data_IF_859411782150
#
_entry.id   IF_859411782150
#
_cell.length_a   1.000
_cell.length_b   1.000
_cell.length_c   1.000
_cell.angle_alpha   90.00
_cell.angle_beta   90.00
_cell.angle_gamma   90.00
#
_symmetry.space_group_name_H-M   'P 1'
#
loop_
_entity.id
_entity.type
_entity.pdbx_description
1 polymer ?
#
# COMPACT_ATOMS: atom_id res chain seq x y z
N UNK A 1 -27.53 -6.87 10.79
CA UNK A 1 -27.20 -7.13 9.04
C UNK A 1 -26.12 -7.90 9.34
N UNK A 2 -26.12 -8.82 8.27
CA UNK A 2 -25.38 -10.11 7.98
C UNK A 2 -24.87 -8.85 6.41
N UNK A 3 -23.10 -9.20 7.30
CA UNK A 3 -22.24 -8.83 6.29
C UNK A 3 -22.50 -9.59 4.51
N UNK A 4 -22.09 -8.44 3.68
CA UNK A 4 -22.01 -9.02 2.15
C UNK A 4 -20.77 -10.39 2.31
N UNK A 5 -19.76 -10.29 2.60
CA UNK A 5 -19.14 -11.80 3.29
C UNK A 5 -19.84 -13.02 3.34
N UNK A 6 -20.92 -13.04 4.63
CA UNK A 6 -21.58 -13.95 4.98
C UNK A 6 -22.15 -14.54 4.05
N UNK A 7 -23.08 -14.21 3.37
CA UNK A 7 -24.24 -13.84 2.14
C UNK A 7 -23.24 -14.92 1.03
N UNK A 8 -21.83 -14.34 0.48
CA UNK A 8 -21.20 -15.47 -0.50
C UNK A 8 -20.79 -16.57 -0.30
N UNK A 9 -20.42 -16.69 0.94
CA UNK A 9 -20.03 -18.09 1.74
C UNK A 9 -20.89 -19.11 1.68
N UNK A 10 -22.49 -18.62 1.89
CA UNK A 10 -22.94 -19.34 1.59
C UNK A 10 -23.72 -19.98 0.51
N UNK A 11 -23.42 -19.30 -0.67
CA UNK A 11 -23.38 -19.30 -2.15
C UNK A 11 -22.52 -19.94 -2.87
N UNK A 12 -21.23 -20.30 -2.33
CA UNK A 12 -20.16 -20.43 -2.78
C UNK A 12 -19.66 -22.45 -2.48
N UNK A 13 -20.52 -23.29 -1.75
CA UNK A 13 -20.32 -24.17 -1.08
C UNK A 13 -19.41 -24.65 -0.70
N UNK A 14 -18.64 -23.37 0.49
CA UNK A 14 -17.50 -23.83 1.16
C UNK A 14 -15.69 -24.05 -0.34
N UNK A 15 -15.83 -23.97 -1.37
CA UNK A 15 -14.88 -24.30 -1.96
C UNK A 15 -14.40 -23.08 -2.86
N UNK A 16 -13.29 -22.29 -2.26
CA UNK A 16 -12.65 -21.38 -2.86
C UNK A 16 -11.69 -21.63 -2.88
N UNK A 17 -11.02 -21.86 -4.49
CA UNK A 17 -10.02 -22.09 -5.30
C UNK A 17 -9.05 -21.08 -5.32
N UNK A 18 -9.35 -19.89 -4.85
CA UNK A 18 -8.73 -19.29 -5.01
C UNK A 18 -7.89 -18.28 -3.57
N UNK A 19 -6.74 -17.62 -3.16
CA UNK A 19 -6.57 -16.46 -2.00
C UNK A 19 -8.16 -16.98 -0.85
N UNK A 20 -7.96 -17.58 -0.04
CA UNK A 20 -8.95 -17.19 1.35
C UNK A 20 -9.46 -16.30 1.00
N UNK A 21 -10.42 -15.73 1.61
CA UNK A 21 -11.04 -14.44 2.12
C UNK A 21 -10.39 -13.81 2.68
N UNK A 22 -9.60 -14.24 4.45
CA UNK A 22 -8.88 -14.18 5.31
C UNK A 22 -7.44 -13.35 4.36
N UNK A 23 -6.68 -14.10 3.32
CA UNK A 23 -5.97 -14.02 2.53
C UNK A 23 -5.88 -12.23 2.11
N UNK A 24 -7.20 -12.38 1.23
CA UNK A 24 -7.40 -11.53 0.73
C UNK A 24 -7.80 -9.99 1.11
N UNK A 25 -8.53 -10.53 2.34
CA UNK A 25 -8.26 -9.00 3.54
C UNK A 25 -6.79 -8.54 3.95
N UNK A 26 -6.07 -9.83 4.47
CA UNK A 26 -4.68 -9.07 4.76
C UNK A 26 -3.96 -8.68 3.39
N UNK A 27 -4.23 -8.85 2.70
CA UNK A 27 -3.33 -8.06 0.89
C UNK A 27 -3.99 -6.72 1.06
N UNK A 28 -5.44 -6.50 0.87
CA UNK A 28 -5.63 -5.49 1.07
C UNK A 28 -5.70 -4.07 2.32
N UNK A 29 -5.59 -4.98 3.48
CA UNK A 29 -5.23 -4.13 4.36
C UNK A 29 -3.57 -4.12 4.30
N UNK A 30 -2.91 -4.69 4.28
CA UNK A 30 -1.36 -4.15 3.79
C UNK A 30 -1.11 -3.25 2.44
N UNK A 31 -2.05 -3.25 1.52
CA UNK A 31 -2.27 -2.18 0.35
C UNK A 31 -2.49 -0.22 1.02
N UNK A 32 -3.68 -1.05 1.97
CA UNK A 32 -4.31 0.33 2.50
C UNK A 32 -2.83 1.17 3.58
N UNK A 33 -2.34 0.03 4.24
CA UNK A 33 -1.25 0.62 5.10
C UNK A 33 -0.53 1.61 4.62
N UNK A 34 0.45 0.84 3.50
CA UNK A 34 1.43 1.32 2.56
C UNK A 34 0.87 2.50 1.67
N UNK A 35 -0.24 2.47 1.11
CA UNK A 35 -1.20 3.49 0.74
C UNK A 35 -1.19 4.76 1.47
N UNK A 36 -1.42 4.93 2.89
CA UNK A 36 -0.90 5.68 3.98
C UNK A 36 0.51 6.18 3.95
N UNK A 37 1.17 5.13 4.02
CA UNK A 37 2.53 5.62 4.30
C UNK A 37 3.18 6.43 3.06
N UNK A 38 2.80 6.21 2.22
CA UNK A 38 3.25 6.91 0.67
C UNK A 38 2.39 8.49 0.68
N UNK A 39 1.24 8.35 0.94
CA UNK A 39 0.46 9.81 1.10
C UNK A 39 1.50 10.57 2.10
N UNK A 40 1.48 10.08 3.34
CA UNK A 40 2.67 10.70 4.63
C UNK A 40 3.60 11.63 3.99
N UNK A 41 4.56 10.54 3.31
CA UNK A 41 5.85 10.94 2.50
C UNK A 41 5.67 11.66 2.06
N UNK A 42 5.00 11.50 0.56
CA UNK A 42 4.65 12.65 -0.66
C UNK A 42 4.08 14.07 -0.12
N UNK A 43 3.32 14.29 1.22
CA UNK A 43 2.77 15.23 2.03
C UNK A 43 4.19 16.01 2.46
N UNK A 44 4.32 15.52 3.16
CA UNK A 44 5.83 15.59 3.56
C UNK A 44 6.67 16.25 3.02
N UNK A 45 7.27 15.49 1.85
CA UNK A 45 8.18 16.09 0.82
C UNK A 45 7.53 17.17 0.15
N UNK A 46 6.21 17.48 -0.13
CA UNK A 46 5.40 19.13 -1.00
C UNK A 46 5.58 19.64 0.56
N UNK A 47 5.66 19.69 1.73
CA UNK A 47 5.92 20.83 2.47
C UNK A 47 7.33 21.10 2.33
N UNK A 48 8.68 20.21 1.84
CA UNK A 48 9.55 20.60 2.06
C UNK A 48 10.14 21.29 0.72
N UNK A 49 9.20 20.42 -0.09
CA UNK A 49 9.40 21.62 -1.68
C UNK A 49 9.28 22.80 -1.48
N UNK A 50 8.01 23.23 -0.72
CA UNK A 50 7.46 24.25 -0.40
C UNK A 50 8.54 25.76 0.27
N UNK A 51 8.96 24.95 1.61
CA UNK A 51 10.40 25.61 2.13
C UNK A 51 11.32 25.42 1.36
N UNK A 52 11.56 24.45 0.46
CA UNK A 52 13.31 25.25 -0.55
C UNK A 52 12.61 26.22 -1.51
N UNK A 53 11.76 26.66 -2.12
CA UNK A 53 11.23 28.06 -2.68
C UNK A 53 11.43 27.62 -4.27
N UNK A 54 12.44 28.63 -4.57
CA UNK A 54 12.66 27.99 -6.32
C UNK A 54 14.58 27.63 -6.28
N UNK A 55 14.75 26.71 -4.89
CA UNK A 55 16.00 26.08 -4.78
C UNK A 55 15.35 24.98 -5.48
N UNK A 56 16.12 24.58 -6.89
CA UNK A 56 15.53 23.83 -7.72
C UNK A 56 16.10 22.59 -7.83
N UNK A 57 17.72 22.35 -7.29
CA UNK A 57 18.51 21.73 -6.79
C UNK A 57 18.43 20.91 -5.57
N UNK A 58 17.65 21.79 -4.57
CA UNK A 58 17.48 21.38 -3.46
C UNK A 58 15.70 20.44 -3.59
N UNK A 59 15.01 21.22 -4.72
CA UNK A 59 14.41 20.40 -4.64
C UNK A 59 13.95 19.06 -5.53
N UNK A 60 14.89 18.93 -6.36
CA UNK A 60 15.37 17.80 -6.89
C UNK A 60 15.66 16.62 -6.31
N UNK A 61 16.43 17.44 -4.80
CA UNK A 61 16.83 16.41 -4.24
C UNK A 61 15.92 15.18 -3.24
N UNK A 62 14.97 15.98 -3.47
CA UNK A 62 14.08 16.17 -2.03
C UNK A 62 12.80 15.13 -2.86
N UNK A 63 12.71 15.21 -4.26
CA UNK A 63 12.02 14.54 -5.71
C UNK A 63 12.60 13.07 -5.33
N UNK A 64 13.87 12.80 -5.72
CA UNK A 64 14.92 12.04 -5.74
C UNK A 64 14.63 10.44 -4.60
N UNK A 65 14.80 11.66 -3.39
CA UNK A 65 14.60 10.94 -1.88
C UNK A 65 13.55 9.87 -2.18
N UNK A 66 12.18 11.23 -2.13
CA UNK A 66 10.90 10.86 -2.03
C UNK A 66 10.38 9.29 -3.19
N UNK A 67 11.39 9.62 -4.34
CA UNK A 67 11.10 8.59 -5.78
C UNK A 67 12.00 7.19 -4.78
N UNK A 68 12.62 7.11 -4.16
CA UNK A 68 13.46 6.44 -3.22
C UNK A 68 12.61 5.58 -2.44
N UNK A 69 12.26 6.60 -1.46
CA UNK A 69 11.69 6.00 -0.81
C UNK A 69 10.18 5.29 -0.80
N UNK A 70 9.46 5.93 -1.93
CA UNK A 70 7.94 5.27 -2.32
C UNK A 70 8.47 3.94 -2.93
N UNK A 71 9.69 3.76 -3.89
CA UNK A 71 10.49 2.64 -4.31
C UNK A 71 10.46 1.38 -2.93
N UNK A 72 11.16 1.95 -2.31
CA UNK A 72 11.50 1.25 -1.17
C UNK A 72 10.16 0.59 -0.27
N UNK A 73 9.49 1.23 -0.44
CA UNK A 73 7.93 1.15 0.53
C UNK A 73 7.18 -0.07 -0.69
N UNK A 74 6.98 0.24 -2.03
CA UNK A 74 6.39 -0.52 -2.48
C UNK A 74 6.89 -2.41 -2.87
N UNK A 75 8.55 -2.09 -2.37
CA UNK A 75 9.46 -2.88 -2.42
C UNK A 75 8.78 -4.05 -1.38
N UNK A 76 8.38 -3.59 -0.25
CA UNK A 76 8.22 -3.90 1.17
C UNK A 76 6.46 -4.86 1.36
N UNK A 77 6.01 -3.72 0.85
CA UNK A 77 4.73 -3.87 0.77
C UNK A 77 4.55 -5.15 -0.53
N UNK A 78 5.20 -5.54 -1.68
CA UNK A 78 5.42 -6.60 -2.33
C UNK A 78 5.44 -7.58 -2.18
N UNK A 79 6.28 -7.59 -1.48
CA UNK A 79 7.07 -8.46 -0.12
C UNK A 79 6.07 -9.29 1.06
N UNK A 80 5.54 -8.09 1.56
CA UNK A 80 4.54 -8.48 2.83
C UNK A 80 3.39 -9.42 2.21
N UNK A 81 2.78 -8.73 1.02
CA UNK A 81 2.06 -9.50 -0.15
C UNK A 81 2.41 -10.99 -0.34
N UNK A 82 3.36 -11.03 -0.75
CA UNK A 82 4.44 -12.42 -1.50
C UNK A 82 3.94 -13.49 -0.08
N UNK A 83 4.59 -13.10 1.10
CA UNK A 83 4.39 -13.63 2.49
C UNK A 83 3.24 -14.53 2.66
N UNK A 84 1.90 -13.34 2.23
CA UNK A 84 0.61 -13.69 2.52
C UNK A 84 0.30 -14.70 1.53
N UNK A 85 0.74 -14.57 0.15
CA UNK A 85 0.42 -15.21 -0.99
C UNK A 85 1.31 -16.68 -0.74
N UNK A 86 1.82 -16.93 0.46
CA UNK A 86 2.97 -18.04 0.29
C UNK A 86 3.85 -18.38 -0.47
N UNK A 87 4.69 -17.01 -1.64
CA UNK A 87 5.01 -17.81 -2.45
C UNK A 87 6.56 -17.31 -2.44
#
# INVERSE_FOLDING_TARGET
MKSALELVMEKTGGKITGLSSSKKKKISEIDMIYKSKIAEEEIAATGKCRKAGENEEEIEKIKTELASRITSLKAKCEKEKASVRNI
#
